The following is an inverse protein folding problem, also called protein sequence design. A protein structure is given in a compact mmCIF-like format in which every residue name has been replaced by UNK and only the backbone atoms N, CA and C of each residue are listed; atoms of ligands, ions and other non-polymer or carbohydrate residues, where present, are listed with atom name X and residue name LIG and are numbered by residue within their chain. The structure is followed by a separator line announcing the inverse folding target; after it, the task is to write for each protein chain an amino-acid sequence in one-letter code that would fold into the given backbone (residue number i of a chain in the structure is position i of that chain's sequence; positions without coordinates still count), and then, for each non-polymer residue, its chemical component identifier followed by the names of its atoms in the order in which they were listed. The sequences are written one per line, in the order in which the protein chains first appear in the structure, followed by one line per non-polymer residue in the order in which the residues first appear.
data_IF_108604764818
#
_entry.id   IF_108604764818
#
_cell.length_a   1.000
_cell.length_b   1.000
_cell.length_c   1.000
_cell.angle_alpha   90.00
_cell.angle_beta   90.00
_cell.angle_gamma   90.00
#
_symmetry.space_group_name_H-M   'P 1'
#
loop_
_entity.id
_entity.type
_entity.pdbx_description
1 polymer ?
#
# COMPACT_ATOMS: atom_id res chain seq x y z
N UNK A 1 -30.32 -2.00 -1.05
CA UNK A 1 -29.30 -1.16 -0.76
C UNK A 1 -27.93 -2.06 -0.56
N UNK A 2 -26.86 -1.98 -1.57
CA UNK A 2 -25.90 -2.94 -1.15
C UNK A 2 -24.67 -2.30 -0.72
N UNK A 3 -24.71 -2.05 1.34
CA UNK A 3 -24.64 -1.12 2.18
C UNK A 3 -23.34 -1.83 2.94
N UNK A 4 -22.51 -2.60 1.88
CA UNK A 4 -21.15 -3.40 2.57
C UNK A 4 -20.05 -2.32 2.94
N UNK A 5 -19.86 -2.13 3.73
CA UNK A 5 -18.21 -1.21 4.31
C UNK A 5 -17.00 -1.84 3.88
N UNK A 6 -16.45 -0.81 3.13
CA UNK A 6 -15.24 -1.51 2.88
C UNK A 6 -14.27 -1.39 3.47
N UNK A 7 -13.18 -2.46 3.67
CA UNK A 7 -12.37 -2.90 4.66
C UNK A 7 -11.32 -1.69 4.60
N UNK A 8 -10.60 -1.69 2.96
CA UNK A 8 -9.75 -1.41 2.49
C UNK A 8 -10.24 -0.66 1.06
N UNK A 9 -9.72 0.11 0.80
CA UNK A 9 -9.69 1.38 -0.34
C UNK A 9 -8.65 1.86 -0.26
N UNK A 10 -7.78 1.24 -1.65
CA UNK A 10 -6.55 1.42 -2.13
C UNK A 10 -6.69 2.65 -3.55
N UNK A 11 -5.80 3.36 -3.63
CA UNK A 11 -5.26 4.37 -5.00
C UNK A 11 -3.79 4.05 -4.67
N UNK A 12 -3.44 3.26 -5.99
CA UNK A 12 -2.12 3.39 -6.29
C UNK A 12 -1.96 4.28 -7.43
N UNK A 13 -0.54 4.83 -7.62
CA UNK A 13 -0.56 5.66 -8.28
C UNK A 13 0.73 5.73 -8.54
N UNK A 14 1.45 5.59 -9.75
CA UNK A 14 2.62 5.69 -10.40
C UNK A 14 2.23 5.91 -11.32
N UNK A 15 3.79 6.60 -12.40
CA UNK A 15 3.96 6.63 -13.76
C UNK A 15 3.43 5.76 -14.04
N UNK A 16 3.09 5.97 -15.60
CA UNK A 16 2.81 4.99 -16.72
C UNK A 16 4.17 4.46 -17.60
N UNK A 17 4.77 5.46 -18.12
CA UNK A 17 6.15 5.08 -18.32
C UNK A 17 7.27 6.14 -18.00
N UNK A 18 8.41 5.65 -18.16
CA UNK A 18 9.63 6.85 -17.62
C UNK A 18 10.78 6.19 -18.65
N UNK A 19 11.91 7.24 -18.08
CA UNK A 19 12.91 6.63 -19.12
C UNK A 19 14.17 5.51 -18.34
N UNK A 20 15.00 5.24 -18.61
CA UNK A 20 15.80 4.34 -17.97
C UNK A 20 16.81 5.55 -16.72
N UNK A 21 16.78 5.22 -15.12
CA UNK A 21 16.99 5.36 -14.39
C UNK A 21 16.73 7.25 -13.99
N UNK A 22 15.76 6.64 -14.32
CA UNK A 22 14.65 8.26 -14.14
C UNK A 22 14.69 8.00 -12.04
N UNK A 23 13.84 8.90 -11.46
CA UNK A 23 13.20 8.79 -10.31
C UNK A 23 11.91 8.47 -10.57
N UNK A 24 11.39 7.15 -9.94
CA UNK A 24 9.86 7.02 -9.70
C UNK A 24 9.39 7.30 -8.39
N UNK A 25 8.46 7.68 -8.41
CA UNK A 25 7.74 8.24 -7.27
C UNK A 25 6.80 7.11 -7.67
N UNK A 26 6.65 5.83 -6.29
CA UNK A 26 4.92 5.49 -6.24
C UNK A 26 4.22 5.71 -5.18
N UNK A 27 2.78 6.24 -5.22
CA UNK A 27 2.26 6.76 -3.93
C UNK A 27 1.06 5.49 -3.71
N UNK A 28 0.80 5.32 -2.90
CA UNK A 28 -0.05 4.55 -2.01
C UNK A 28 -1.22 5.43 -1.42
N UNK A 29 -2.19 5.95 -1.59
CA UNK A 29 -3.20 6.17 -0.14
C UNK A 29 -4.24 5.10 -0.32
N UNK A 30 -4.09 4.96 1.02
CA UNK A 30 -5.14 4.09 2.05
C UNK A 30 -6.03 4.44 2.80
N UNK A 31 -7.04 4.07 2.28
CA UNK A 31 -8.45 4.75 3.92
C UNK A 31 -9.24 3.12 3.93
N UNK A 32 -10.43 3.32 4.92
CA UNK A 32 -10.82 2.08 5.66
C UNK A 32 -12.76 2.87 5.54
N UNK A 33 -13.63 2.05 5.40
CA UNK A 33 -14.96 2.56 5.71
C UNK A 33 -15.43 1.84 7.35
N UNK A 34 -14.37 1.39 7.76
CA UNK A 34 -14.49 0.86 9.62
C UNK A 34 -14.10 1.59 9.96
N UNK A 35 -15.53 1.61 11.12
CA UNK A 35 -15.65 2.59 12.17
C UNK A 35 -14.53 2.08 13.04
N UNK A 36 -13.68 1.03 13.21
CA UNK A 36 -12.52 0.50 14.41
C UNK A 36 -11.35 0.71 13.39
N UNK A 37 -10.27 1.06 14.15
CA UNK A 37 -8.74 1.54 13.64
C UNK A 37 -8.35 -0.29 13.30
N UNK A 38 -7.21 -0.45 12.44
CA UNK A 38 -6.65 -1.35 12.04
C UNK A 38 -5.07 -1.16 12.00
N UNK A 39 -4.21 -2.04 12.57
CA UNK A 39 -2.78 -2.07 12.06
C UNK A 39 -2.32 -2.71 10.38
N UNK A 40 -1.80 -1.69 9.87
CA UNK A 40 -2.06 -2.09 8.21
C UNK A 40 -0.06 -2.08 7.67
N UNK A 41 0.28 -2.49 7.35
CA UNK A 41 1.58 -2.90 7.02
C UNK A 41 1.40 -3.05 4.95
N UNK A 42 2.22 -1.98 4.41
CA UNK A 42 1.81 -1.68 3.09
C UNK A 42 3.34 -1.71 2.47
N UNK A 43 4.00 -2.43 1.69
CA UNK A 43 5.20 -3.03 0.85
C UNK A 43 5.19 -2.86 -0.60
N UNK A 44 5.37 -3.13 -1.43
CA UNK A 44 5.40 -3.12 -2.83
C UNK A 44 6.33 -4.51 -3.11
N UNK A 45 5.69 -5.35 -4.24
CA UNK A 45 6.17 -6.24 -4.76
C UNK A 45 6.65 -5.85 -6.10
N UNK A 46 7.78 -6.75 -6.95
CA UNK A 46 7.73 -6.32 -8.15
C UNK A 46 7.90 -7.60 -9.09
N UNK A 47 7.91 -7.75 -10.05
CA UNK A 47 7.88 -8.42 -10.84
C UNK A 47 9.53 -8.94 -11.76
N UNK A 48 10.31 -8.15 -11.37
CA UNK A 48 11.88 -8.39 -11.01
C UNK A 48 12.25 -7.98 -10.13
N UNK A 49 13.60 -8.14 -9.30
CA UNK A 49 13.91 -7.65 -8.28
C UNK A 49 14.78 -6.36 -8.27
N UNK A 50 13.95 -5.19 -7.70
CA UNK A 50 14.04 -3.81 -7.21
C UNK A 50 15.16 -3.55 -6.49
N UNK A 51 16.33 -2.73 -6.32
CA UNK A 51 17.09 -2.23 -4.95
C UNK A 51 16.79 -0.71 -4.47
N UNK A 52 17.30 -0.62 -2.99
CA UNK A 52 16.93 0.35 -2.43
C UNK A 52 15.48 0.93 -2.01
N UNK A 53 14.97 1.79 -1.75
CA UNK A 53 14.08 2.52 -1.36
C UNK A 53 12.45 1.63 -1.90
N UNK A 54 12.62 1.34 -3.14
CA UNK A 54 11.57 0.43 -2.85
C UNK A 54 11.05 -0.74 -2.11
N UNK A 55 12.33 -1.24 -1.75
CA UNK A 55 11.58 -2.36 -0.39
C UNK A 55 11.44 -1.49 0.92
N UNK A 56 11.03 -0.46 1.26
CA UNK A 56 10.38 -0.18 2.22
C UNK A 56 9.26 -0.89 2.52
N UNK A 57 9.44 -1.09 3.99
CA UNK A 57 7.62 -1.47 4.33
C UNK A 57 7.21 -0.50 5.71
N UNK A 58 6.55 0.02 5.20
CA UNK A 58 5.69 0.48 5.80
C UNK A 58 4.66 0.53 7.18
N UNK A 59 4.45 0.21 8.31
CA UNK A 59 3.61 -0.02 9.09
C UNK A 59 2.90 1.57 9.89
N UNK A 60 1.23 1.03 9.76
CA UNK A 60 1.03 2.50 10.80
C UNK A 60 -0.44 1.86 10.95
N UNK A 61 -1.09 2.91 11.92
CA UNK A 61 -2.66 2.33 12.64
C UNK A 61 -3.38 3.21 11.83
N UNK A 62 -4.43 2.68 10.88
CA UNK A 62 -5.50 3.25 10.06
C UNK A 62 -6.55 3.06 10.33
N UNK A 63 -7.43 4.50 10.72
CA UNK A 63 -8.51 4.54 11.40
C UNK A 63 -9.55 5.44 9.58
N UNK A 64 -11.25 5.35 9.80
CA UNK A 64 -12.05 5.75 8.61
C UNK A 64 -11.62 7.35 8.78
N UNK A 65 -11.23 7.96 9.78
CA UNK A 65 -10.66 9.73 9.77
C UNK A 65 -9.75 10.11 9.72
N UNK A 66 -9.12 9.05 9.88
CA UNK A 66 -7.24 8.96 9.48
C UNK A 66 -7.02 8.59 8.79
N UNK A 67 -6.97 8.88 7.09
CA UNK A 67 -6.45 7.99 6.11
C UNK A 67 -5.07 8.08 5.84
N UNK A 68 -4.68 6.81 5.09
CA UNK A 68 -2.71 7.08 5.10
C UNK A 68 -2.21 7.09 3.55
N UNK A 69 -1.18 7.77 3.43
CA UNK A 69 -0.44 7.79 2.05
C UNK A 69 1.37 7.58 2.46
N UNK A 70 1.76 6.86 1.63
CA UNK A 70 2.66 5.93 1.66
C UNK A 70 3.52 6.34 0.12
N UNK A 71 5.01 6.93 0.36
CA UNK A 71 5.57 6.77 -0.49
C UNK A 71 6.95 5.85 -0.87
N UNK A 72 7.29 5.87 -2.04
CA UNK A 72 8.44 5.10 -2.24
C UNK A 72 9.22 5.72 -3.48
N UNK A 73 10.47 5.78 -3.28
CA UNK A 73 11.22 6.75 -4.53
C UNK A 73 12.14 5.87 -5.02
N UNK A 74 12.35 5.28 -6.62
CA UNK A 74 13.03 4.34 -6.67
C UNK A 74 13.57 4.28 -8.21
N UNK A 75 14.41 3.52 -8.69
CA UNK A 75 14.92 3.53 -10.33
C UNK A 75 14.59 2.28 -10.20
N UNK A 76 14.55 2.31 -11.65
CA UNK A 76 14.03 1.05 -12.69
C UNK A 76 15.00 1.46 -14.05
N UNK A 77 15.81 0.35 -14.64
CA UNK A 77 16.05 0.19 -16.02
C UNK A 77 14.77 -0.55 -17.03
N UNK A 78 13.84 -1.10 -16.36
CA UNK A 78 12.86 -2.53 -16.99
C UNK A 78 12.19 -2.13 -16.64
N UNK A 79 10.86 -2.46 -17.83
CA UNK A 79 9.52 -2.17 -18.13
C UNK A 79 9.09 -3.30 -16.41
N UNK A 80 8.68 -2.88 -15.82
CA UNK A 80 8.02 -3.49 -14.14
C UNK A 80 6.73 -4.00 -13.93
N UNK A 81 5.74 -4.88 -13.53
CA UNK A 81 4.79 -4.96 -13.12
C UNK A 81 4.92 -4.94 -11.17
N UNK A 82 4.46 -3.95 -10.65
CA UNK A 82 4.45 -3.70 -9.22
C UNK A 82 3.03 -3.85 -8.66
N UNK A 83 3.24 -4.90 -7.72
CA UNK A 83 1.76 -4.29 -6.80
C UNK A 83 2.07 -3.70 -5.23
N UNK A 84 1.14 -2.51 -5.48
CA UNK A 84 1.35 -2.25 -3.72
C UNK A 84 0.33 -3.10 -2.96
N UNK A 85 0.85 -3.80 -1.91
CA UNK A 85 -0.10 -4.89 -0.93
C UNK A 85 -0.25 -4.26 0.57
N UNK A 86 -1.24 -3.98 1.22
CA UNK A 86 -1.94 -4.27 2.36
C UNK A 86 -2.32 -5.06 2.88
N UNK A 87 -1.32 -5.74 4.13
CA UNK A 87 -1.44 -6.34 5.36
C UNK A 87 -2.32 -6.23 6.32
N UNK A 88 -3.21 -6.30 6.73
CA UNK A 88 -3.84 -6.10 7.80
C UNK A 88 -3.45 -7.21 9.12
N UNK A 89 -2.58 -6.65 9.91
CA UNK A 89 -1.83 -7.64 10.74
C UNK A 89 -1.92 -7.00 12.44
N UNK A 90 -1.33 -7.96 13.22
CA UNK A 90 -1.40 -8.21 14.24
C UNK A 90 -0.35 -7.59 15.31
N UNK A 91 0.04 -6.43 15.25
CA UNK A 91 1.05 -5.55 15.58
C UNK A 91 0.92 -4.75 16.77
N UNK A 92 1.60 -4.34 17.86
CA UNK A 92 1.01 -3.53 19.51
C UNK A 92 2.28 -2.82 19.33
N UNK A 93 1.37 -1.82 19.83
CA UNK A 93 2.54 -0.14 19.92
C UNK A 93 2.43 0.73 18.79
N UNK A 94 1.32 0.36 18.06
CA UNK A 94 1.07 1.19 16.12
C UNK A 94 -0.03 1.73 16.44
N UNK A 95 -1.25 1.39 17.08
CA UNK A 95 -3.11 1.88 17.41
C UNK A 95 -2.63 2.46 18.47
N UNK A 96 -3.53 3.48 19.05
CA UNK A 96 -3.71 3.85 20.47
C UNK A 96 -4.41 2.90 21.06
N UNK A 97 -4.09 2.70 22.32
CA UNK A 97 -4.53 1.72 23.18
C UNK A 97 -4.16 0.11 23.04
N UNK A 98 -3.87 0.47 21.92
CA UNK A 98 -3.38 -1.30 20.93
C UNK A 98 -5.46 -1.92 20.67
N UNK A 99 -6.41 -0.79 20.42
CA UNK A 99 -7.94 -1.06 20.46
C UNK A 99 -7.44 -1.26 18.86
N UNK A 100 -6.92 -2.24 18.07
CA UNK A 100 -7.12 -2.58 16.70
C UNK A 100 -7.88 -4.01 16.14
N UNK A 101 -8.79 -4.12 15.62
CA UNK A 101 -9.50 -4.70 14.66
C UNK A 101 -8.81 -5.82 13.28
N UNK A 102 -9.06 -6.91 13.13
CA UNK A 102 -8.79 -7.75 12.06
C UNK A 102 -9.90 -8.36 11.71
N UNK A 103 -10.24 -7.96 10.39
CA UNK A 103 -11.44 -8.42 9.48
C UNK A 103 -11.32 -9.83 9.37
N UNK A 104 -11.99 -10.59 9.33
CA UNK A 104 -12.31 -12.09 9.58
C UNK A 104 -12.11 -12.69 7.87
N UNK A 105 -12.89 -11.91 7.13
CA UNK A 105 -13.08 -12.34 5.47
C UNK A 105 -11.53 -12.28 5.06
N UNK A 106 -11.15 -11.64 4.68
CA UNK A 106 -9.89 -10.62 4.71
C UNK A 106 -8.98 -9.81 4.57
N UNK A 107 -7.27 -10.18 5.31
CA UNK A 107 -6.52 -9.38 5.73
C UNK A 107 -5.56 -8.89 4.93
N UNK A 108 -5.83 -9.27 3.62
CA UNK A 108 -4.54 -8.95 2.26
C UNK A 108 -5.43 -8.18 1.33
N UNK A 109 -5.06 -6.90 0.82
CA UNK A 109 -5.44 -6.06 0.28
C UNK A 109 -4.35 -6.26 -1.05
N UNK A 110 -4.53 -5.57 -2.36
CA UNK A 110 -3.49 -5.46 -3.18
C UNK A 110 -3.77 -4.69 -4.71
N UNK A 111 -3.59 -3.83 -5.39
CA UNK A 111 -3.62 -3.84 -6.70
C UNK A 111 -2.58 -4.04 -7.59
N UNK A 112 -2.21 -3.60 -8.73
CA UNK A 112 -1.24 -4.19 -9.62
C UNK A 112 -1.16 -3.12 -10.86
N UNK A 113 0.45 -2.38 -11.08
CA UNK A 113 0.29 -1.70 -12.18
C UNK A 113 1.23 -1.96 -13.08
N UNK A 114 1.70 -1.20 -14.36
CA UNK A 114 2.52 -1.92 -14.85
C UNK A 114 3.38 -0.51 -15.27
N UNK A 115 4.57 -0.05 -14.95
CA UNK A 115 5.67 0.58 -15.02
C UNK A 115 6.20 0.44 -16.62
N UNK A 116 5.94 1.11 -17.51
CA UNK A 116 7.08 1.09 -18.74
C UNK A 116 8.19 1.68 -18.80
N UNK A 117 9.40 1.06 -19.30
CA UNK A 117 10.65 1.87 -19.44
C UNK A 117 11.04 2.26 -20.82
N UNK A 118 10.97 3.16 -21.58
CA UNK A 118 10.64 3.99 -22.79
C UNK A 118 12.60 3.64 -23.16
#
# INVERSE_FOLDING_TARGET
QDNTRKIIIQNFDIPKSVRPNDEVTAVLAVQTELKECMVVKTYLISSIPLQGAFNYKYTACLCDDNPKTFYWDFYTNRTVQIAAVVDVIQELGICPDDAAVIPIKNNRFYTTEILKVE
#
